data_IF_825025570908
#
_entry.id   IF_825025570908
#
_cell.length_a   1.000
_cell.length_b   1.000
_cell.length_c   1.000
_cell.angle_alpha   90.00
_cell.angle_beta   90.00
_cell.angle_gamma   90.00
#
_symmetry.space_group_name_H-M   'P 1'
#
loop_
_entity.id
_entity.type
_entity.pdbx_description
1 polymer ?
#
# COMPACT_ATOMS: atom_id res chain seq x y z
N UNK A 1 -19.68 -16.98 -5.28
CA UNK A 1 -20.97 -16.59 -5.53
C UNK A 1 -21.03 -15.21 -6.09
N UNK A 2 -20.60 -13.97 -5.69
CA UNK A 2 -20.99 -12.36 -6.33
C UNK A 2 -19.95 -12.89 -7.87
N UNK A 3 -18.96 -13.49 -7.57
CA UNK A 3 -17.89 -13.67 -9.11
C UNK A 3 -18.01 -14.06 -10.32
N UNK A 4 -19.23 -14.94 -9.71
CA UNK A 4 -19.89 -16.03 -11.28
C UNK A 4 -21.32 -15.29 -11.54
N UNK A 5 -22.01 -14.27 -10.68
CA UNK A 5 -22.81 -13.77 -10.61
C UNK A 5 -22.22 -12.26 -11.59
N UNK A 6 -21.56 -11.77 -11.26
CA UNK A 6 -20.93 -10.76 -11.71
C UNK A 6 -20.60 -11.10 -13.30
N UNK A 7 -20.23 -11.83 -13.78
CA UNK A 7 -19.63 -12.33 -14.69
C UNK A 7 -21.00 -13.17 -15.70
N UNK A 8 -21.84 -13.74 -15.05
CA UNK A 8 -23.20 -13.87 -15.55
C UNK A 8 -23.61 -12.96 -16.10
N UNK A 9 -24.18 -12.08 -15.16
CA UNK A 9 -24.89 -10.55 -15.18
C UNK A 9 -24.21 -9.87 -16.13
N UNK A 10 -22.76 -9.50 -16.29
CA UNK A 10 -21.77 -9.08 -17.53
C UNK A 10 -22.86 -9.68 -18.69
N UNK A 11 -22.37 -10.89 -19.33
CA UNK A 11 -22.68 -11.19 -20.35
C UNK A 11 -24.19 -11.49 -20.85
N UNK A 12 -25.00 -11.18 -19.92
CA UNK A 12 -26.45 -10.87 -20.43
C UNK A 12 -26.39 -9.81 -20.62
N UNK A 13 -25.68 -8.81 -20.55
CA UNK A 13 -26.08 -7.35 -20.68
C UNK A 13 -25.53 -7.09 -22.58
N UNK A 14 -25.17 -7.83 -22.74
CA UNK A 14 -24.56 -7.85 -24.09
C UNK A 14 -25.64 -7.79 -25.63
N UNK A 15 -25.88 -7.14 -26.53
CA UNK A 15 -26.47 -7.65 -27.61
C UNK A 15 -27.25 -9.19 -28.05
N UNK A 16 -28.10 -9.15 -28.23
CA UNK A 16 -28.48 -10.94 -28.63
C UNK A 16 -27.71 -11.51 -29.72
N UNK A 17 -27.15 -10.56 -30.58
CA UNK A 17 -26.27 -11.37 -31.63
C UNK A 17 -25.06 -11.07 -31.26
N UNK A 18 -24.43 -10.82 -29.88
CA UNK A 18 -23.36 -10.61 -29.88
C UNK A 18 -22.43 -11.99 -29.62
N UNK A 19 -21.71 -12.80 -29.99
CA UNK A 19 -21.41 -14.10 -30.04
C UNK A 19 -21.01 -14.16 -28.11
N UNK A 20 -20.68 -13.57 -27.65
CA UNK A 20 -20.41 -13.35 -26.30
C UNK A 20 -21.84 -13.45 -24.88
N UNK A 21 -23.14 -12.84 -25.94
CA UNK A 21 -24.15 -12.99 -25.13
C UNK A 21 -24.55 -14.38 -24.48
N UNK A 22 -25.11 -14.22 -23.26
CA UNK A 22 -25.51 -15.22 -22.17
C UNK A 22 -26.62 -14.63 -21.88
N UNK A 23 -28.01 -15.21 -21.91
CA UNK A 23 -29.23 -14.53 -21.17
C UNK A 23 -29.05 -15.23 -19.83
N UNK A 24 -29.88 -14.31 -18.78
CA UNK A 24 -30.00 -14.88 -17.46
C UNK A 24 -31.50 -15.79 -17.41
N UNK A 25 -31.21 -17.08 -16.64
CA UNK A 25 -32.00 -18.16 -16.27
C UNK A 25 -33.61 -17.31 -16.26
N UNK A 26 -33.39 -16.19 -15.14
CA UNK A 26 -34.12 -15.69 -14.73
C UNK A 26 -33.72 -13.98 -14.47
N UNK A 27 -34.40 -13.63 -15.96
CA UNK A 27 -33.52 -11.88 -16.08
C UNK A 27 -34.42 -10.88 -15.09
N UNK A 28 -33.60 -9.77 -14.34
CA UNK A 28 -34.45 -8.75 -13.73
C UNK A 28 -35.62 -8.10 -14.39
N UNK A 29 -36.46 -7.54 -13.89
CA UNK A 29 -37.99 -7.11 -14.41
C UNK A 29 -37.02 -5.57 -15.71
N UNK A 30 -37.92 -5.33 -16.44
CA UNK A 30 -37.15 -4.48 -17.26
C UNK A 30 -36.98 -3.39 -16.69
N UNK A 31 -37.86 -2.99 -15.83
CA UNK A 31 -37.72 -1.59 -15.51
C UNK A 31 -37.06 -1.80 -13.52
N UNK A 32 -36.42 -2.54 -13.38
CA UNK A 32 -35.64 -2.76 -12.36
C UNK A 32 -34.31 -2.07 -12.30
N UNK A 33 -33.53 -1.65 -11.42
CA UNK A 33 -32.29 -1.03 -11.56
C UNK A 33 -31.02 -2.18 -11.59
N UNK A 34 -31.43 -3.31 -11.53
CA UNK A 34 -31.18 -4.59 -11.95
C UNK A 34 -30.80 -4.81 -13.54
N UNK A 35 -31.53 -4.58 -14.32
CA UNK A 35 -32.16 -3.87 -16.22
C UNK A 35 -31.27 -3.10 -16.27
N UNK A 36 -31.63 -2.18 -15.61
CA UNK A 36 -31.39 -0.55 -16.04
C UNK A 36 -29.69 -0.35 -16.40
N UNK A 37 -29.08 -0.67 -14.70
CA UNK A 37 -27.76 -1.06 -14.45
C UNK A 37 -26.82 -1.99 -14.87
N UNK A 38 -27.14 -2.78 -16.03
CA UNK A 38 -26.76 -3.96 -15.73
C UNK A 38 -25.53 -4.83 -15.72
N UNK A 39 -24.91 -3.68 -16.42
CA UNK A 39 -23.30 -3.22 -16.72
C UNK A 39 -22.81 -3.40 -15.33
N UNK A 40 -22.98 -1.97 -14.87
CA UNK A 40 -22.63 -1.33 -13.55
C UNK A 40 -22.53 -2.38 -12.83
N UNK A 41 -23.85 -2.84 -12.20
CA UNK A 41 -24.03 -3.83 -11.05
C UNK A 41 -22.96 -4.85 -11.62
N UNK A 42 -23.28 -5.40 -12.78
CA UNK A 42 -22.10 -6.83 -12.53
C UNK A 42 -20.69 -5.95 -12.33
N UNK A 43 -20.02 -5.11 -12.71
CA UNK A 43 -18.80 -4.32 -12.19
C UNK A 43 -18.66 -4.25 -10.40
N UNK A 44 -19.74 -4.05 -10.12
CA UNK A 44 -19.76 -4.08 -8.44
C UNK A 44 -19.65 -5.21 -7.68
N UNK A 45 -20.40 -6.21 -8.65
CA UNK A 45 -20.62 -7.66 -7.96
C UNK A 45 -19.42 -8.27 -8.00
N UNK A 46 -18.62 -8.13 -9.26
CA UNK A 46 -16.65 -8.65 -9.03
C UNK A 46 -16.22 -7.82 -8.42
N UNK A 47 -16.00 -6.17 -8.10
CA UNK A 47 -15.88 -5.65 -6.88
C UNK A 47 -15.68 -6.12 -5.61
N UNK A 48 -16.90 -6.23 -5.10
CA UNK A 48 -17.20 -6.76 -3.80
C UNK A 48 -16.87 -8.42 -3.73
N UNK A 49 -16.84 -9.16 -4.90
CA UNK A 49 -15.70 -10.56 -4.69
C UNK A 49 -14.65 -10.51 -4.81
N UNK A 50 -14.06 -9.38 -4.90
CA UNK A 50 -12.36 -9.30 -4.95
C UNK A 50 -12.15 -9.48 -3.62
N UNK A 51 -12.80 -7.68 -3.04
CA UNK A 51 -12.73 -7.67 -1.74
C UNK A 51 -13.15 -8.76 -0.58
N UNK A 52 -14.15 -9.32 -0.98
CA UNK A 52 -14.87 -10.89 0.20
C UNK A 52 -13.29 -11.58 0.28
N UNK A 53 -13.07 -11.69 -1.19
CA UNK A 53 -11.82 -13.31 -1.93
C UNK A 53 -10.12 -12.51 -0.90
N UNK A 54 -9.97 -11.48 -1.25
CA UNK A 54 -9.22 -10.71 -0.35
C UNK A 54 -9.03 -10.50 1.25
N UNK A 55 -10.53 -10.37 1.39
CA UNK A 55 -10.36 -10.21 3.19
C UNK A 55 -10.45 -12.02 3.56
N UNK A 56 -10.60 -12.79 2.71
CA UNK A 56 -11.06 -13.96 3.45
C UNK A 56 -9.54 -15.26 3.11
N UNK A 57 -8.48 -14.38 2.30
CA UNK A 57 -7.15 -14.67 2.05
C UNK A 57 -6.63 -13.85 3.81
N UNK A 58 -6.62 -12.79 3.92
CA UNK A 58 -6.21 -11.76 4.74
C UNK A 58 -6.68 -12.56 5.98
N UNK A 59 -7.88 -13.23 6.46
CA UNK A 59 -8.40 -13.45 8.11
C UNK A 59 -7.34 -14.81 8.15
N UNK A 60 -6.99 -15.58 6.88
CA UNK A 60 -6.04 -16.55 7.11
C UNK A 60 -5.04 -16.48 7.58
N UNK A 61 -4.18 -15.38 6.51
CA UNK A 61 -2.92 -14.89 7.03
C UNK A 61 -2.65 -14.42 8.03
N UNK A 62 -3.65 -13.23 8.72
CA UNK A 62 -3.71 -12.49 9.82
C UNK A 62 -3.90 -14.10 11.14
N UNK A 63 -4.58 -14.71 11.12
CA UNK A 63 -4.72 -15.27 11.83
C UNK A 63 -3.33 -16.31 12.27
N UNK A 64 -2.38 -17.01 11.43
CA UNK A 64 -1.43 -17.73 11.54
C UNK A 64 -0.26 -17.10 11.72
N UNK A 65 0.18 -15.64 11.33
CA UNK A 65 0.84 -14.84 11.64
C UNK A 65 1.60 -15.24 10.26
N UNK A 66 1.41 -15.13 8.55
CA UNK A 66 2.30 -15.97 7.70
C UNK A 66 1.35 -15.22 6.83
N UNK A 67 2.72 -15.57 5.32
CA UNK A 67 1.73 -15.07 4.27
C UNK A 67 1.45 -16.22 3.21
N UNK A 68 0.61 -16.84 2.64
CA UNK A 68 0.21 -17.85 2.05
C UNK A 68 0.43 -17.76 0.89
N UNK A 69 0.42 -19.16 0.13
CA UNK A 69 0.68 -19.09 -1.61
C UNK A 69 -0.63 -19.08 -2.43
N UNK A 70 -1.61 -18.58 -1.33
CA UNK A 70 -3.10 -18.48 -1.68
C UNK A 70 -3.46 -17.17 -2.61
N UNK A 71 -2.48 -15.74 -2.55
CA UNK A 71 -2.12 -14.24 -3.14
C UNK A 71 -2.25 -15.01 -4.50
N UNK A 72 -1.62 -15.75 -5.13
CA UNK A 72 -1.08 -16.23 -6.27
C UNK A 72 -2.32 -16.68 -7.10
N UNK A 73 -3.23 -17.59 -6.59
CA UNK A 73 -4.27 -17.79 -6.86
C UNK A 73 -5.94 -16.03 -7.19
N UNK A 74 -5.32 -14.98 -6.64
CA UNK A 74 -6.21 -14.15 -6.67
C UNK A 74 -6.38 -13.10 -7.89
N UNK A 75 -4.58 -13.74 -8.55
CA UNK A 75 -3.35 -12.62 -9.79
C UNK A 75 -4.77 -12.47 -10.18
N UNK A 76 -5.25 -13.70 -11.47
CA UNK A 76 -5.70 -13.48 -12.31
C UNK A 76 -6.54 -13.14 -12.57
N UNK A 77 -7.51 -13.25 -11.35
CA UNK A 77 -8.91 -12.30 -11.19
C UNK A 77 -8.98 -11.00 -10.44
N UNK A 78 -7.75 -10.52 -10.22
CA UNK A 78 -7.55 -9.29 -9.91
C UNK A 78 -7.22 -8.18 -11.18
N UNK A 79 -6.12 -9.41 -11.89
CA UNK A 79 -5.49 -8.43 -12.93
C UNK A 79 -6.87 -8.10 -14.20
N UNK A 80 -7.92 -9.13 -13.93
CA UNK A 80 -9.17 -9.05 -14.97
C UNK A 80 -10.10 -7.76 -14.58
N UNK A 81 -9.94 -7.75 -13.08
CA UNK A 81 -11.05 -6.87 -12.00
C UNK A 81 -10.43 -5.42 -12.70
N UNK A 82 -9.07 -5.12 -12.54
CA UNK A 82 -8.24 -3.85 -12.52
C UNK A 82 -8.22 -3.52 -14.25
N UNK A 83 -7.75 -4.40 -15.01
CA UNK A 83 -8.57 -4.13 -16.53
C UNK A 83 -9.73 -3.55 -16.60
N UNK A 84 -10.91 -4.49 -16.57
CA UNK A 84 -12.50 -4.05 -16.60
C UNK A 84 -12.54 -2.77 -15.95
N UNK A 85 -12.47 -2.21 -14.77
CA UNK A 85 -12.55 -1.14 -13.72
C UNK A 85 -11.95 -0.10 -14.61
N UNK A 86 -10.19 -0.37 -14.88
CA UNK A 86 -9.83 0.63 -15.53
C UNK A 86 -10.31 1.56 -16.87
N UNK A 87 -10.99 0.24 -17.66
CA UNK A 87 -11.56 0.93 -19.11
C UNK A 87 -12.83 1.27 -18.76
N UNK A 88 -13.72 0.82 -18.30
CA UNK A 88 -15.37 1.14 -18.39
C UNK A 88 -15.37 1.78 -17.43
N UNK A 89 -14.85 2.79 -16.31
CA UNK A 89 -15.22 3.93 -15.31
C UNK A 89 -14.97 5.31 -16.02
N UNK A 90 -15.99 5.55 -15.59
CA UNK A 90 -16.63 6.57 -16.84
C UNK A 90 -16.96 8.42 -15.51
N UNK A 91 -16.77 7.95 -14.40
CA UNK A 91 -17.03 9.25 -13.22
C UNK A 91 -15.61 8.95 -12.49
N UNK A 92 -15.51 10.14 -11.57
CA UNK A 92 -14.56 10.40 -10.81
C UNK A 92 -14.58 9.55 -9.32
N UNK A 93 -15.97 9.58 -9.29
CA UNK A 93 -16.22 8.36 -8.10
C UNK A 93 -16.26 6.50 -8.64
N UNK A 94 -16.41 6.38 -10.26
CA UNK A 94 -16.00 4.92 -10.57
C UNK A 94 -14.66 4.64 -10.36
N UNK A 95 -13.61 5.89 -10.54
CA UNK A 95 -12.44 5.91 -10.51
C UNK A 95 -11.65 5.90 -9.33
N UNK A 96 -12.44 6.38 -7.86
CA UNK A 96 -12.05 5.69 -6.93
C UNK A 96 -11.53 4.35 -6.42
N UNK A 97 -12.74 3.58 -7.26
CA UNK A 97 -12.67 2.01 -7.42
C UNK A 97 -11.31 1.14 -7.66
N UNK A 98 -11.10 2.24 -9.18
CA UNK A 98 -9.69 1.95 -9.86
C UNK A 98 -8.58 1.97 -8.69
N UNK A 99 -8.81 3.04 -8.10
CA UNK A 99 -7.89 2.95 -6.89
C UNK A 99 -7.93 2.38 -6.01
N UNK A 100 -8.92 1.65 -5.45
CA UNK A 100 -9.29 0.35 -4.58
C UNK A 100 -8.54 -0.73 -5.05
N UNK A 101 -8.49 -0.92 -6.46
CA UNK A 101 -8.14 -2.44 -7.06
C UNK A 101 -6.39 -2.45 -6.87
N UNK A 102 -6.13 -1.30 -7.26
CA UNK A 102 -4.86 -0.60 -7.23
C UNK A 102 -3.94 -1.32 -5.98
N UNK A 103 -4.73 -0.56 -4.92
CA UNK A 103 -4.32 -0.50 -3.51
C UNK A 103 -4.00 -1.80 -3.01
N UNK A 104 -6.01 -2.65 -3.32
CA UNK A 104 -5.72 -3.93 -2.77
C UNK A 104 -3.85 -4.75 -3.25
N UNK A 105 -3.82 -4.65 -4.53
CA UNK A 105 -2.91 -5.03 -5.28
C UNK A 105 -0.88 -4.66 -4.58
N UNK A 106 -1.01 -3.59 -4.31
CA UNK A 106 0.07 -3.21 -3.60
C UNK A 106 -0.06 -3.77 -2.16
N UNK A 107 -0.84 -3.99 -1.37
CA UNK A 107 -0.61 -4.40 -0.17
C UNK A 107 -0.59 -6.12 -0.40
N UNK A 108 -1.08 -6.69 -0.82
CA UNK A 108 -0.36 -7.72 -1.65
C UNK A 108 0.83 -8.15 -1.97
N UNK A 109 1.40 -7.24 -2.75
CA UNK A 109 2.81 -7.23 -2.72
C UNK A 109 3.71 -6.82 -1.56
N UNK A 110 3.18 -5.45 -0.70
CA UNK A 110 4.22 -5.40 0.59
C UNK A 110 4.07 -6.60 1.58
N UNK A 111 2.64 -6.93 1.32
CA UNK A 111 3.00 -8.45 2.66
C UNK A 111 3.72 -9.59 2.18
N UNK A 112 3.56 -9.86 0.70
CA UNK A 112 4.47 -10.85 -0.04
C UNK A 112 6.16 -10.17 0.35
N UNK A 113 6.35 -8.85 0.12
CA UNK A 113 7.90 -8.82 0.10
C UNK A 113 8.31 -8.79 1.48
N UNK A 114 7.24 -7.99 2.67
CA UNK A 114 7.31 -8.44 4.73
C UNK A 114 7.55 -9.62 4.75
N UNK A 115 7.03 -10.40 4.50
CA UNK A 115 7.69 -11.95 5.12
C UNK A 115 8.54 -12.61 4.26
N UNK A 116 8.17 -12.40 2.92
CA UNK A 116 9.69 -12.93 2.52
C UNK A 116 10.92 -12.35 2.84
N UNK A 117 10.86 -10.87 3.06
CA UNK A 117 12.54 -10.13 3.65
C UNK A 117 12.39 -10.84 5.02
N UNK A 118 11.69 -11.06 5.85
CA UNK A 118 11.82 -11.55 6.93
C UNK A 118 12.38 -13.37 7.18
N UNK A 119 11.78 -14.17 5.87
CA UNK A 119 12.36 -15.21 5.56
C UNK A 119 14.05 -15.56 5.74
N UNK A 120 14.43 -14.21 4.56
CA UNK A 120 16.35 -14.20 4.40
C UNK A 120 16.87 -13.36 4.83
N UNK A 121 16.16 -12.82 5.68
CA UNK A 121 17.30 -11.91 6.92
C UNK A 121 17.92 -12.02 7.90
N UNK A 122 18.15 -13.54 8.09
CA UNK A 122 19.35 -14.31 8.81
C UNK A 122 20.42 -14.80 7.88
N UNK A 123 19.74 -15.29 6.63
CA UNK A 123 20.87 -15.80 5.37
C UNK A 123 21.86 -14.45 5.33
N UNK A 124 20.96 -12.94 4.63
CA UNK A 124 21.49 -12.18 4.71
C UNK A 124 22.24 -11.18 5.50
N UNK A 125 22.10 -11.54 6.90
CA UNK A 125 22.91 -11.04 7.92
C UNK A 125 24.36 -11.97 7.99
N UNK A 126 23.98 -13.21 7.75
CA UNK A 126 25.48 -14.10 7.66
C UNK A 126 26.08 -14.05 6.55
N UNK A 127 25.72 -13.73 5.67
CA UNK A 127 26.21 -12.74 4.66
C UNK A 127 27.36 -11.63 4.69
N UNK A 128 26.57 -10.91 5.52
CA UNK A 128 26.73 -9.44 5.60
C UNK A 128 28.22 -9.96 6.72
N UNK A 129 27.84 -10.75 7.96
CA UNK A 129 28.90 -10.73 8.79
C UNK A 129 30.02 -11.53 8.49
N UNK A 130 30.10 -12.44 7.38
CA UNK A 130 31.26 -13.01 6.58
C UNK A 130 31.59 -12.01 5.78
N UNK A 131 31.17 -10.97 4.89
CA UNK A 131 31.90 -10.20 3.85
C UNK A 131 32.71 -9.00 4.86
N UNK A 132 32.11 -8.88 6.51
CA UNK A 132 33.10 -8.00 7.44
C UNK A 132 33.84 -8.45 8.33
N UNK A 133 34.17 -10.34 8.25
CA UNK A 133 35.18 -10.34 9.01
C UNK A 133 36.05 -10.65 7.97
N UNK A 134 35.70 -10.59 6.37
CA UNK A 134 36.72 -10.94 5.31
C UNK A 134 37.13 -9.21 5.22
N UNK A 135 36.82 -8.31 5.16
CA UNK A 135 37.20 -7.32 5.03
C UNK A 135 38.32 -7.00 6.10
N UNK A 136 37.73 -7.09 7.32
CA UNK A 136 38.52 -6.99 8.50
C UNK A 136 40.12 -7.79 8.41
N UNK A 137 40.21 -8.92 7.98
CA UNK A 137 41.49 -9.82 7.65
C UNK A 137 41.89 -9.46 6.39
N UNK A 138 41.97 -8.81 6.16
CA UNK A 138 42.11 -8.06 4.24
C UNK A 138 43.10 -6.95 4.82
N UNK A 139 42.43 -6.03 5.68
CA UNK A 139 42.67 -4.82 6.06
C UNK A 139 44.60 -4.68 6.61
N UNK A 140 44.71 -6.02 7.40
CA UNK A 140 46.28 -5.65 7.85
C UNK A 140 47.85 -5.73 6.36
N UNK A 141 47.29 -5.98 5.61
CA UNK A 141 47.97 -6.46 4.17
C UNK A 141 47.56 -5.03 3.21
N UNK A 142 47.11 -4.31 3.57
CA UNK A 142 47.08 -3.14 2.48
C UNK A 142 48.22 -1.89 2.88
N UNK A 143 48.06 -2.29 4.35
CA UNK A 143 49.38 -1.48 4.64
C UNK A 143 50.77 -1.37 4.23
N UNK A 144 51.00 -2.77 4.16
CA UNK A 144 52.39 -3.30 3.71
C UNK A 144 52.89 -3.07 2.18
N UNK A 145 51.41 -2.87 1.85
CA UNK A 145 52.30 -2.73 0.07
C UNK A 145 52.42 -1.01 -0.36
N UNK A 146 51.90 -0.34 0.80
CA UNK A 146 52.03 1.13 0.37
C UNK A 146 53.56 1.58 1.14
N UNK A 147 54.03 0.71 1.76
CA UNK A 147 55.45 0.87 2.11
C UNK A 147 56.74 -0.17 1.03
N UNK A 148 56.44 -0.20 0.22
CA UNK A 148 57.25 -0.76 -0.88
C UNK A 148 57.90 -0.03 -1.87
N UNK A 149 57.87 0.94 -2.41
CA UNK A 149 58.16 1.82 -3.63
C UNK A 149 59.63 2.44 -3.30
N UNK A 150 60.72 1.32 -3.47
CA UNK A 150 61.98 1.39 -3.24
C UNK A 150 62.71 3.29 -3.60
N UNK A 151 63.11 3.74 -2.76
CA UNK A 151 64.10 4.62 -2.77
C UNK A 151 65.34 4.13 -3.93
N UNK A 152 65.12 5.11 -5.12
CA UNK A 152 66.60 4.79 -6.16
C UNK A 152 66.60 5.98 -5.90
N UNK A 153 68.34 6.95 -5.59
CA UNK A 153 68.57 7.87 -5.83
C UNK A 153 69.44 7.92 -7.10
N UNK A 154 69.24 9.19 -7.60
CA UNK A 154 70.24 9.90 -8.99
C UNK A 154 69.71 9.68 -9.93
N UNK A 155 69.28 10.94 -10.74
CA UNK A 155 69.20 10.86 -12.37
C UNK A 155 68.64 11.94 -12.81
N UNK A 156 69.16 13.14 -12.90
CA UNK A 156 69.28 14.28 -13.87
C UNK A 156 67.62 14.60 -14.68
N UNK A 157 67.29 16.07 -14.47
CA UNK A 157 67.23 16.64 -15.36
C UNK A 157 66.60 16.59 -16.24
N UNK A 158 65.00 16.89 -16.39
CA UNK A 158 64.11 16.82 -17.78
C UNK A 158 62.82 17.44 -17.30
N UNK A 159 62.58 18.69 -18.13
CA UNK A 159 61.40 19.52 -17.76
C UNK A 159 60.05 18.36 -18.77
N UNK A 160 59.14 18.73 -18.16
CA UNK A 160 57.58 18.26 -18.70
C UNK A 160 56.42 18.84 -17.59
N UNK A 161 55.48 19.29 -18.02
CA UNK A 161 54.85 20.10 -17.90
C UNK A 161 54.09 19.82 -16.59
N UNK A 162 53.09 20.74 -15.74
CA UNK A 162 52.01 20.69 -15.10
C UNK A 162 50.69 20.34 -15.97
N UNK A 163 49.50 19.43 -15.58
CA UNK A 163 48.30 19.48 -16.38
C UNK A 163 47.72 20.52 -15.72
N UNK A 164 46.70 21.19 -16.66
CA UNK A 164 45.89 21.77 -16.48
C UNK A 164 44.60 21.73 -14.93
N UNK A 165 44.98 22.71 -13.97
CA UNK A 165 43.40 22.37 -13.46
C UNK A 165 42.23 23.05 -13.69
N UNK A 166 41.32 22.69 -14.06
CA UNK A 166 39.91 22.65 -14.30
C UNK A 166 39.05 23.62 -13.27
N UNK A 167 38.69 24.70 -13.90
CA UNK A 167 37.69 25.73 -13.24
C UNK A 167 36.84 25.46 -12.52
N UNK A 168 36.38 25.33 -11.07
CA UNK A 168 35.30 24.93 -10.14
C UNK A 168 33.99 26.02 -11.21
N UNK A 169 33.10 25.51 -10.92
CA UNK A 169 31.85 25.99 -11.58
C UNK A 169 31.24 27.44 -10.66
N UNK A 170 31.84 28.65 -10.85
CA UNK A 170 31.31 29.55 -10.05
C UNK A 170 29.59 29.62 -9.90
N UNK A 171 29.28 30.02 -8.70
CA UNK A 171 28.19 30.32 -8.17
C UNK A 171 27.72 31.55 -9.18
N UNK A 172 26.37 31.23 -9.30
CA UNK A 172 25.35 32.23 -10.11
C UNK A 172 24.05 31.89 -9.05
N UNK A 173 23.63 32.84 -8.41
CA UNK A 173 22.81 32.63 -7.78
C UNK A 173 22.04 33.75 -8.58
N UNK A 174 20.55 34.20 -8.66
CA UNK A 174 19.52 35.33 -8.55
C UNK A 174 18.59 35.24 -7.30
N UNK A 175 19.34 36.13 -6.49
CA UNK A 175 17.97 36.35 -5.61
C UNK A 175 16.61 36.63 -5.93
N UNK A 176 15.69 36.26 -5.50
CA UNK A 176 14.32 36.67 -4.83
C UNK A 176 13.53 35.46 -4.70
N UNK A 177 13.17 36.16 -3.10
CA UNK A 177 12.26 36.73 -2.33
C UNK A 177 11.13 35.74 -2.85
N UNK A 178 9.87 35.35 -1.91
CA UNK A 178 9.30 36.52 -0.45
C UNK A 178 9.18 35.24 0.44
N UNK A 179 9.19 35.50 1.82
CA UNK A 179 8.42 35.27 3.26
C UNK A 179 7.17 35.42 2.39
N UNK A 180 6.10 34.52 3.09
CA UNK A 180 4.84 34.77 3.29
C UNK A 180 3.62 33.92 3.78
N UNK A 181 4.11 33.87 5.81
CA UNK A 181 3.25 33.25 6.43
C UNK A 181 1.87 34.48 6.91
N UNK A 182 0.51 34.31 6.43
CA UNK A 182 -0.17 35.54 7.26
C UNK A 182 -0.41 34.82 8.63
N UNK A 183 -0.03 35.58 9.44
CA UNK A 183 -0.90 35.77 11.27
C UNK A 183 -1.43 37.08 11.10
N UNK A 184 -2.57 36.57 10.88
CA UNK A 184 -3.83 38.00 10.91
C UNK A 184 -4.03 37.84 12.41
N UNK A 185 -3.79 38.36 13.21
CA UNK A 185 -4.57 38.84 14.78
C UNK A 185 -5.86 39.65 14.40
N UNK A 186 -6.58 39.73 15.79
CA UNK A 186 -7.90 40.11 16.01
C UNK A 186 -8.03 42.04 15.52
N UNK A 187 -9.28 42.29 15.51
CA UNK A 187 -9.88 43.45 15.77
C UNK A 187 -10.75 43.71 14.72
N UNK A 188 -12.50 44.37 15.12
CA UNK A 188 -13.15 44.97 16.28
C UNK A 188 -14.76 44.28 15.59
N UNK A 189 -15.17 45.03 16.91
CA UNK A 189 -16.56 44.42 17.36
C UNK A 189 -17.41 45.57 16.63
N UNK A 190 -18.59 45.28 16.30
CA UNK A 190 -19.75 46.15 17.49
C UNK A 190 -20.71 45.17 17.70
N UNK A 191 -21.28 45.87 18.95
CA UNK A 191 -22.54 45.25 19.78
C UNK A 191 -24.07 44.72 18.89
N UNK A 192 -24.26 43.65 19.25
CA UNK A 192 -25.98 44.27 20.13
C UNK A 192 -26.42 42.28 20.49
N UNK A 193 -26.60 42.32 21.83
CA UNK A 193 -27.35 42.65 22.85
C UNK A 193 -28.42 41.71 23.56
N UNK A 194 -28.28 41.56 24.90
CA UNK A 194 -29.39 40.70 25.56
C UNK A 194 -28.87 39.45 25.79
N UNK A 195 -29.08 38.43 26.72
CA UNK A 195 -29.75 38.88 27.88
C UNK A 195 -28.74 37.35 28.70
N UNK A 196 -28.43 36.90 29.81
CA UNK A 196 -28.53 37.37 30.65
C UNK A 196 -29.09 35.83 31.75
N UNK A 197 -28.50 35.16 31.94
CA UNK A 197 -28.27 33.89 33.24
C UNK A 197 -27.01 33.54 33.49
N UNK A 198 -26.39 33.86 34.88
CA UNK A 198 -25.01 33.05 35.32
C UNK A 198 -25.56 32.36 36.13
N UNK A 199 -24.41 30.95 36.27
CA UNK A 199 -24.36 30.02 37.14
C UNK A 199 -22.39 29.43 37.53
N UNK A 200 -22.71 29.19 38.55
CA UNK A 200 -21.17 29.22 39.16
C UNK A 200 -19.96 28.06 38.59
N UNK A 201 -18.47 28.78 38.21
CA UNK A 201 -17.75 27.70 37.90
C UNK A 201 -17.29 26.92 39.04
N UNK A 202 -17.08 25.62 39.04
CA UNK A 202 -16.48 24.92 40.40
C UNK A 202 -14.89 25.15 39.51
N UNK A 203 -14.15 24.66 40.79
CA UNK A 203 -12.72 25.34 41.03
C UNK A 203 -11.91 24.67 40.15
N UNK A 204 -10.41 25.53 40.03
CA UNK A 204 -9.13 24.76 39.40
C UNK A 204 -8.25 23.77 40.32
N UNK A 205 -8.06 22.49 38.99
CA UNK A 205 -7.38 21.64 39.18
C UNK A 205 -6.13 22.33 38.37
N UNK A 206 -4.79 22.32 39.36
CA UNK A 206 -4.09 22.26 38.54
C UNK A 206 -3.22 21.18 38.37
N UNK A 207 -2.30 21.32 36.87
CA UNK A 207 -1.57 19.97 36.15
C UNK A 207 -0.42 19.17 37.17
N UNK A 208 -0.79 17.92 37.32
CA UNK A 208 -0.36 17.12 38.11
C UNK A 208 1.55 17.47 37.76
N UNK A 209 2.46 17.48 38.58
CA UNK A 209 3.74 17.25 38.30
C UNK A 209 4.67 16.39 37.48
N UNK A 210 5.65 17.32 36.77
CA UNK A 210 6.25 16.20 35.58
C UNK A 210 6.45 15.13 36.30
N UNK A 211 6.08 13.60 35.93
CA UNK A 211 6.67 12.16 36.00
C UNK A 211 7.96 12.41 35.03
N UNK A 212 9.46 11.79 35.48
CA UNK A 212 10.37 11.50 34.59
C UNK A 212 10.36 11.25 33.33
N UNK A 213 10.89 11.78 32.72
CA UNK A 213 10.92 11.35 31.12
C UNK A 213 11.80 9.71 31.15
N UNK A 214 11.17 8.50 30.23
CA UNK A 214 11.57 7.49 30.78
C UNK A 214 12.95 7.95 29.76
N UNK A 215 14.39 6.95 30.23
CA UNK A 215 15.17 7.05 29.40
C UNK A 215 15.92 7.04 28.16
N UNK A 216 15.55 8.26 27.18
CA UNK A 216 15.80 7.97 25.78
C UNK A 216 16.10 6.17 25.35
N UNK A 217 15.93 5.27 24.57
CA UNK A 217 16.84 4.08 24.01
C UNK A 217 18.25 4.94 22.90
N UNK A 218 19.04 3.76 23.69
CA UNK A 218 20.40 4.76 23.29
C UNK A 218 20.65 4.59 22.11
N UNK A 219 21.28 5.38 21.29
CA UNK A 219 21.21 6.02 19.94
C UNK A 219 21.81 4.99 19.31
N UNK A 220 20.87 4.40 18.18
CA UNK A 220 21.06 3.42 17.59
C UNK A 220 22.72 3.55 16.86
N UNK A 221 23.20 2.56 17.10
CA UNK A 221 25.06 2.11 16.98
C UNK A 221 24.74 2.54 14.98
N UNK A 222 25.63 2.77 14.30
CA UNK A 222 25.41 2.61 12.72
C UNK A 222 25.03 3.58 12.20
N UNK A 223 25.55 4.98 11.91
CA UNK A 223 25.00 5.70 10.69
C UNK A 223 25.31 4.66 9.14
N UNK A 224 24.82 4.76 8.36
CA UNK A 224 24.95 4.64 7.26
C UNK A 224 25.64 4.89 6.07
N UNK A 225 26.44 6.50 6.85
CA UNK A 225 27.17 6.76 5.82
C UNK A 225 28.69 6.54 6.02
N UNK A 226 29.41 5.64 6.14
CA UNK A 226 30.45 5.19 6.25
C UNK A 226 30.82 4.67 4.54
N UNK A 227 31.05 4.95 3.51
CA UNK A 227 31.59 4.42 2.49
C UNK A 227 32.15 3.32 3.14
N UNK A 228 32.14 1.59 1.93
CA UNK A 228 32.68 0.59 2.63
C UNK A 228 34.64 1.22 2.19
N UNK A 229 35.35 0.54 2.89
CA UNK A 229 36.88 0.75 2.29
C UNK A 229 37.06 0.33 1.27
N UNK A 230 37.87 0.85 0.31
CA UNK A 230 38.40 0.07 -1.19
C UNK A 230 38.10 -1.36 -1.17
N UNK A 231 39.19 -1.78 -0.35
CA UNK A 231 39.70 -3.23 -0.20
C UNK A 231 38.38 -4.17 -0.59
N UNK A 232 37.31 -3.82 0.01
CA UNK A 232 35.56 -4.40 0.28
C UNK A 232 35.59 -4.99 -1.36
N UNK A 233 35.92 -3.70 -2.30
CA UNK A 233 35.96 -4.29 -3.82
C UNK A 233 36.73 -5.67 -4.40
N UNK A 234 37.32 -5.93 -3.92
CA UNK A 234 38.53 -7.23 -3.85
C UNK A 234 37.46 -8.32 -3.19
N UNK A 235 36.62 -8.25 -2.14
CA UNK A 235 36.25 -9.29 -1.85
C UNK A 235 35.27 -10.25 -2.10
N UNK A 236 35.32 -11.09 -2.46
CA UNK A 236 33.98 -12.03 -2.99
C UNK A 236 33.85 -13.37 -1.36
N UNK A 237 32.14 -13.00 -1.60
CA UNK A 237 31.53 -13.82 -0.71
C UNK A 237 30.63 -14.45 -1.20
N UNK A 238 30.68 -15.78 -1.29
CA UNK A 238 29.72 -16.54 -1.89
C UNK A 238 28.45 -16.82 -1.36
N UNK A 239 27.46 -16.50 -2.94
CA UNK A 239 25.94 -16.40 -2.29
C UNK A 239 25.41 -17.33 -2.66
N UNK A 240 24.43 -18.22 -2.05
CA UNK A 240 23.62 -19.65 -2.58
C UNK A 240 22.79 -18.78 -3.99
N UNK A 241 22.31 -19.86 -4.77
CA UNK A 241 21.68 -19.58 -6.04
C UNK A 241 19.95 -19.19 -5.10
N UNK A 242 19.83 -19.79 -4.09
CA UNK A 242 18.30 -20.36 -3.19
C UNK A 242 18.59 -18.66 -3.21
N UNK A 243 19.22 -17.94 -2.19
CA UNK A 243 19.18 -16.77 -1.85
C UNK A 243 18.91 -15.51 -2.65
N UNK A 244 19.99 -15.79 -3.43
CA UNK A 244 20.00 -14.99 -4.78
C UNK A 244 18.57 -14.93 -5.17
N UNK A 245 17.63 -15.94 -5.48
CA UNK A 245 16.49 -15.98 -6.01
C UNK A 245 15.63 -15.26 -5.67
N UNK A 246 15.56 -15.48 -3.98
CA UNK A 246 14.26 -14.97 -2.84
C UNK A 246 14.50 -13.73 -2.98
N UNK A 247 15.73 -12.83 -2.61
CA UNK A 247 16.16 -11.45 -2.69
C UNK A 247 15.78 -11.20 -4.06
N UNK A 248 15.82 -11.96 -5.36
CA UNK A 248 14.89 -11.15 -6.44
C UNK A 248 13.59 -10.99 -6.27
N UNK A 249 12.77 -11.83 -5.64
CA UNK A 249 11.06 -12.03 -5.68
C UNK A 249 11.36 -11.17 -4.27
N UNK A 250 12.11 -10.51 -3.52
CA UNK A 250 11.50 -9.76 -2.23
C UNK A 250 11.61 -8.61 -3.32
N UNK A 251 12.67 -8.01 -4.16
CA UNK A 251 12.68 -6.80 -4.60
C UNK A 251 11.44 -6.79 -5.96
N UNK A 252 11.24 -7.71 -6.91
CA UNK A 252 9.85 -7.72 -7.59
C UNK A 252 9.17 -7.42 -6.97
N UNK A 253 8.70 -7.96 -5.91
CA UNK A 253 7.83 -7.81 -4.86
C UNK A 253 7.35 -6.10 -4.56
N UNK A 254 8.76 -5.50 -4.01
CA UNK A 254 8.86 -3.94 -3.13
C UNK A 254 8.32 -3.31 -4.99
N UNK A 255 9.22 -3.53 -5.83
CA UNK A 255 9.09 -2.82 -7.49
C UNK A 255 7.24 -2.73 -8.14
N UNK A 256 6.60 -3.98 -7.65
CA UNK A 256 5.49 -4.06 -8.03
C UNK A 256 4.60 -3.43 -7.23
N UNK A 257 4.55 -2.89 -6.03
CA UNK A 257 4.46 -2.52 -4.73
C UNK A 257 4.04 -1.11 -5.01
N UNK A 258 5.56 -0.50 -5.63
CA UNK A 258 5.35 0.51 -5.92
C UNK A 258 4.78 1.52 -7.27
N UNK A 259 4.72 0.07 -7.94
CA UNK A 259 3.88 1.12 -9.11
C UNK A 259 2.43 0.76 -8.97
N UNK A 260 1.68 -0.47 -8.29
CA UNK A 260 0.80 -0.11 -8.23
C UNK A 260 0.44 1.02 -7.29
N UNK A 261 1.00 1.39 -6.06
CA UNK A 261 1.16 2.98 -5.24
C UNK A 261 0.71 3.96 -6.15
N UNK A 262 1.73 4.21 -7.12
CA UNK A 262 2.06 5.46 -8.23
C UNK A 262 0.31 5.29 -8.84
N UNK A 263 0.00 4.37 -9.26
CA UNK A 263 -1.28 4.55 -9.76
C UNK A 263 -2.70 4.49 -9.32
N UNK A 264 -3.15 4.40 -7.46
CA UNK A 264 -3.51 3.61 -7.01
C UNK A 264 -3.85 5.93 -6.46
N UNK A 265 -2.92 6.25 -6.31
CA UNK A 265 -2.57 7.49 -5.43
C UNK A 265 -3.40 8.40 -5.71
N UNK A 266 -3.57 8.43 -7.26
CA UNK A 266 -4.19 10.05 -7.92
C UNK A 266 -5.96 9.57 -7.95
N UNK A 267 -6.37 8.23 -7.97
CA UNK A 267 -7.53 7.96 -7.95
C UNK A 267 -8.17 7.56 -6.45
N UNK A 268 -7.51 6.94 -5.26
CA UNK A 268 -8.34 6.76 -4.05
C UNK A 268 -7.34 7.91 -2.95
N UNK A 269 -8.18 9.02 -2.56
CA UNK A 269 -7.52 10.36 -1.90
C UNK A 269 -8.85 9.94 -1.34
N UNK A 270 -9.14 11.05 0.59
CA UNK A 270 -9.10 11.59 1.53
C UNK A 270 -10.20 12.74 0.60
N UNK A 271 -9.98 13.38 -0.02
CA UNK A 271 -10.81 14.24 -1.06
C UNK A 271 -11.58 13.35 -1.85
N UNK A 272 -11.38 13.04 -2.40
CA UNK A 272 -12.11 11.90 -3.14
C UNK A 272 -13.26 11.45 -2.31
N UNK A 273 -12.59 10.35 -1.17
CA UNK A 273 -13.43 9.82 -0.83
C UNK A 273 -14.77 10.96 0.27
N UNK A 274 -14.13 12.01 0.88
CA UNK A 274 -15.10 13.02 1.35
C UNK A 274 -15.78 13.60 0.60
N UNK A 275 -15.99 13.70 -0.86
CA UNK A 275 -16.61 14.28 -1.72
C UNK A 275 -17.64 13.24 -2.90
N UNK A 276 -17.12 11.75 -2.44
CA UNK A 276 -17.73 11.12 -3.32
C UNK A 276 -18.53 9.34 -2.26
N UNK A 277 -17.93 9.79 -1.43
CA UNK A 277 -18.20 8.55 -0.35
C UNK A 277 -18.66 9.00 0.71
N UNK A 278 -19.18 10.39 1.06
CA UNK A 278 -19.43 10.95 2.52
C UNK A 278 -19.26 9.98 3.34
N UNK A 279 -20.34 9.24 3.56
CA UNK A 279 -20.89 7.77 4.43
C UNK A 279 -19.45 7.13 5.24
N UNK A 280 -18.76 6.46 4.09
CA UNK A 280 -17.57 5.99 4.42
C UNK A 280 -16.73 7.06 5.03
N UNK A 281 -16.47 8.37 4.39
CA UNK A 281 -15.53 9.17 4.75
C UNK A 281 -15.67 9.47 6.33
N UNK A 282 -17.25 9.73 6.55
CA UNK A 282 -17.33 10.10 7.98
C UNK A 282 -16.34 8.98 8.95
N UNK A 283 -17.01 7.66 8.25
CA UNK A 283 -16.81 6.53 9.09
C UNK A 283 -15.13 6.71 9.82
N UNK A 284 -14.33 7.02 9.10
CA UNK A 284 -13.31 6.59 8.91
C UNK A 284 -12.68 8.14 9.36
N UNK A 285 -13.08 9.16 9.43
CA UNK A 285 -12.38 10.51 10.15
C UNK A 285 -12.75 10.52 11.03
N UNK A 286 -14.15 9.80 11.86
CA UNK A 286 -14.30 9.84 13.39
C UNK A 286 -13.89 8.42 13.85
N UNK A 287 -13.12 7.95 12.86
CA UNK A 287 -13.02 6.46 13.95
C UNK A 287 -12.00 6.86 15.47
N UNK A 288 -12.55 6.05 16.31
CA UNK A 288 -11.57 5.71 17.47
C UNK A 288 -10.76 4.22 17.49
N UNK A 289 -10.72 4.11 16.51
CA UNK A 289 -10.13 2.68 16.56
C UNK A 289 -8.14 2.92 15.92
N UNK A 290 -7.57 2.27 16.52
CA UNK A 290 -6.58 2.48 16.03
C UNK A 290 -5.51 1.44 14.66
N UNK A 291 -4.57 1.71 14.17
CA UNK A 291 -3.90 1.14 13.54
C UNK A 291 -3.57 -0.46 13.40
N UNK A 292 -3.80 -0.67 14.12
CA UNK A 292 -3.55 -2.98 14.62
C UNK A 292 -4.74 -3.18 15.28
N UNK A 293 -6.20 -2.72 15.12
CA UNK A 293 -7.32 -2.94 15.10
C UNK A 293 -8.02 -3.59 14.16
N UNK A 294 -7.07 -4.58 13.00
CA UNK A 294 -8.13 -4.38 11.57
C UNK A 294 -8.75 -5.49 11.91
N UNK A 295 -9.01 -6.46 12.92
CA UNK A 295 -10.05 -7.42 12.95
C UNK A 295 -11.23 -6.93 13.68
N UNK A 296 -11.06 -5.89 14.28
CA UNK A 296 -12.28 -5.48 14.80
C UNK A 296 -13.40 -4.92 14.22
N UNK A 297 -13.38 -4.42 12.94
CA UNK A 297 -14.49 -4.17 12.05
C UNK A 297 -15.23 -5.33 11.49
N UNK A 298 -16.74 -5.75 11.74
CA UNK A 298 -17.16 -6.59 10.87
C UNK A 298 -17.05 -5.68 9.33
N UNK A 299 -17.33 -6.51 8.00
CA UNK A 299 -17.05 -6.47 7.00
C UNK A 299 -18.82 -6.04 6.74
N UNK A 300 -19.50 -6.46 6.96
CA UNK A 300 -20.75 -6.48 6.65
C UNK A 300 -21.62 -5.62 7.70
N UNK A 301 -20.92 -4.83 8.54
CA UNK A 301 -21.27 -3.91 9.09
C UNK A 301 -21.28 -2.59 8.44
N UNK A 302 -22.61 -1.78 8.37
CA UNK A 302 -23.06 -0.85 7.66
C UNK A 302 -22.74 0.54 8.53
N UNK A 303 -22.61 0.71 9.62
CA UNK A 303 -22.30 1.40 10.69
C UNK A 303 -21.44 1.28 11.85
N UNK A 304 -20.86 0.56 11.73
CA UNK A 304 -19.44 0.29 12.52
C UNK A 304 -17.96 1.23 12.27
N UNK A 305 -17.61 1.44 12.97
CA UNK A 305 -16.17 2.39 12.70
C UNK A 305 -15.34 1.66 11.19
N UNK A 306 -14.56 2.72 10.98
CA UNK A 306 -13.72 2.48 9.60
C UNK A 306 -12.28 2.95 9.95
N UNK A 307 -11.20 2.43 9.72
CA UNK A 307 -10.03 3.12 9.59
C UNK A 307 -9.78 3.26 8.25
N UNK A 308 -8.68 4.33 8.31
CA UNK A 308 -7.91 4.67 6.35
C UNK A 308 -6.53 3.84 6.32
N UNK A 309 -6.79 3.02 6.01
CA UNK A 309 -5.39 1.48 5.70
C UNK A 309 -4.51 3.47 5.44
N UNK A 310 -3.52 2.88 6.66
CA UNK A 310 -2.07 3.57 6.11
C UNK A 310 -1.46 3.35 5.18
N UNK A 311 0.26 3.03 5.94
CA UNK A 311 0.98 2.79 4.85
C UNK A 311 1.07 1.72 4.98
N UNK A 312 1.00 0.60 3.41
CA UNK A 312 1.39 -0.69 3.35
C UNK A 312 2.31 -0.92 3.88
N UNK A 313 3.44 -0.17 3.93
CA UNK A 313 5.30 -0.70 4.20
C UNK A 313 5.65 -1.74 5.50
N UNK A 314 4.37 -1.89 6.47
CA UNK A 314 4.45 -2.83 7.48
C UNK A 314 3.88 -4.41 6.98
N UNK A 315 3.46 -4.57 5.66
CA UNK A 315 2.62 -5.41 5.16
C UNK A 315 0.91 -5.51 5.80
N UNK A 316 0.36 -4.96 6.81
CA UNK A 316 -0.48 -4.47 7.56
C UNK A 316 -1.13 -3.67 6.60
N UNK A 317 -2.68 -3.37 6.78
CA UNK A 317 -4.00 -2.36 6.62
C UNK A 317 -4.67 -3.38 5.92
N UNK A 318 -4.41 -4.84 5.23
CA UNK A 318 -5.10 -5.11 4.31
C UNK A 318 -6.88 -4.87 5.03
N UNK A 319 -7.15 -5.49 5.90
CA UNK A 319 -8.15 -5.57 6.80
C UNK A 319 -9.06 -4.19 6.30
N UNK A 320 -8.30 -3.46 7.04
CA UNK A 320 -8.98 -1.62 6.81
C UNK A 320 -9.48 -1.83 5.15
N UNK A 321 -8.38 -1.82 4.17
CA UNK A 321 -8.43 -1.74 3.11
C UNK A 321 -9.78 -2.47 1.92
N UNK A 322 -10.46 -3.41 3.00
CA UNK A 322 -11.12 -4.35 2.50
C UNK A 322 -12.37 -4.04 3.07
N UNK A 323 -12.58 -3.63 4.29
CA UNK A 323 -14.02 -2.75 5.20
C UNK A 323 -13.89 -1.40 4.53
N UNK A 324 -13.16 -0.82 4.35
CA UNK A 324 -13.46 0.40 3.39
C UNK A 324 -13.79 0.49 2.14
N UNK A 325 -13.16 -0.33 1.19
CA UNK A 325 -13.79 -0.66 -0.19
C UNK A 325 -15.47 -1.29 -0.02
N UNK A 326 -15.46 -2.14 1.09
CA UNK A 326 -16.99 -3.18 1.23
C UNK A 326 -18.51 -1.92 1.46
N UNK A 327 -17.67 -0.88 2.21
CA UNK A 327 -18.76 0.16 2.76
C UNK A 327 -18.78 1.27 1.40
N UNK A 328 -17.57 1.26 0.63
CA UNK A 328 -17.62 2.26 -1.09
C UNK A 328 -18.76 1.62 -1.84
N UNK A 329 -18.38 0.50 -1.52
CA UNK A 329 -19.29 -0.33 -2.47
C UNK A 329 -20.93 -0.09 -2.04
N UNK A 330 -21.07 -0.45 -0.88
CA UNK A 330 -22.73 -0.49 -0.48
C UNK A 330 -22.87 0.61 -0.22
N UNK A 331 -22.43 1.96 -0.45
CA UNK A 331 -22.64 3.62 -0.38
C UNK A 331 -22.95 4.07 -2.09
N UNK A 332 -22.08 3.81 -2.42
CA UNK A 332 -22.05 3.80 -4.45
C UNK A 332 -23.46 2.98 -5.00
N UNK A 333 -24.02 1.72 -4.76
CA UNK A 333 -24.51 1.08 -5.28
C UNK A 333 -25.85 1.12 -4.65
N UNK A 334 -25.97 1.67 -3.76
CA UNK A 334 -27.47 1.69 -3.56
C UNK A 334 -28.10 3.33 -4.08
N UNK A 335 -27.80 3.65 -4.71
CA UNK A 335 -28.12 4.80 -5.79
C UNK A 335 -28.32 3.94 -6.90
N UNK A 336 -27.97 2.91 -7.31
CA UNK A 336 -28.16 1.54 -8.58
C UNK A 336 -28.99 0.73 -8.11
N UNK A 337 -29.30 0.74 -7.08
CA UNK A 337 -30.34 -0.49 -5.99
C UNK A 337 -29.17 -1.79 -6.44
N UNK A 338 -27.93 -1.80 -5.71
CA UNK A 338 -27.27 -2.88 -5.32
C UNK A 338 -27.60 -3.52 -4.32
N UNK A 339 -27.46 -4.43 -4.44
CA UNK A 339 -28.48 -5.52 -3.29
C UNK A 339 -27.24 -6.74 -2.78
N UNK A 340 -26.18 -6.63 -3.32
CA UNK A 340 -24.88 -7.57 -2.63
C UNK A 340 -25.41 -8.95 -3.02
N UNK A 341 -25.30 -9.72 -1.43
CA UNK A 341 -25.38 -11.18 -2.55
C UNK A 341 -27.19 -11.69 -2.25
N UNK A 342 -27.68 -10.64 -2.06
CA UNK A 342 -29.13 -11.12 -1.77
C UNK A 342 -29.71 -10.57 -3.64
N UNK A 343 -28.90 -9.52 -4.24
CA UNK A 343 -28.86 -9.92 -5.63
C UNK A 343 -28.52 -10.60 -6.53
N UNK A 344 -27.81 -11.50 -6.09
CA UNK A 344 -26.88 -12.68 -6.38
C UNK A 344 -27.38 -13.76 -7.63
N UNK A 345 -27.15 -13.64 -8.92
CA UNK A 345 -27.41 -15.02 -9.74
C UNK A 345 -26.75 -16.09 -9.54
N UNK A 346 -27.40 -16.86 -9.01
CA UNK A 346 -27.19 -18.30 -8.37
C UNK A 346 -26.78 -18.97 -9.25
N UNK A 347 -25.62 -19.97 -8.92
CA UNK A 347 -24.71 -21.26 -9.78
C UNK A 347 -25.71 -22.08 -10.03
N UNK A 348 -26.26 -23.27 -11.04
CA UNK A 348 -26.97 -23.87 -10.91
C UNK A 348 -26.49 -24.89 -10.71
N UNK A 349 -27.56 -25.89 -9.75
CA UNK A 349 -26.97 -26.70 -8.73
C UNK A 349 -26.39 -28.37 -9.61
N UNK A 350 -26.25 -27.94 -10.50
CA UNK A 350 -25.31 -29.36 -11.69
C UNK A 350 -24.12 -28.81 -12.19
N UNK A 351 -23.96 -27.73 -11.96
CA UNK A 351 -22.62 -27.35 -12.28
C UNK A 351 -21.75 -27.22 -10.91
N UNK A 352 -21.60 -27.98 -10.02
CA UNK A 352 -20.80 -27.86 -8.78
C UNK A 352 -19.27 -28.36 -9.45
N UNK A 353 -18.29 -27.81 -8.49
CA UNK A 353 -16.87 -28.46 -9.00
C UNK A 353 -16.73 -29.51 -8.52
N UNK A 354 -15.77 -30.75 -9.42
CA UNK A 354 -15.70 -32.02 -8.82
C UNK A 354 -15.16 -31.77 -7.53
N UNK A 355 -15.84 -32.93 -6.39
CA UNK A 355 -15.19 -32.58 -5.21
C UNK A 355 -13.53 -33.03 -5.37
N UNK A 356 -13.43 -32.29 -4.28
CA UNK A 356 -11.67 -32.05 -4.40
C UNK A 356 -10.85 -33.90 -4.33
N UNK A 357 -9.85 -34.21 -4.96
CA UNK A 357 -9.09 -34.78 -4.82
C UNK A 357 -9.38 -35.70 -3.62
N UNK A 358 -9.62 -37.13 -3.32
CA UNK A 358 -9.50 -37.84 -1.80
C UNK A 358 -7.86 -37.50 -1.57
N UNK A 359 -7.64 -37.34 -0.90
CA UNK A 359 -6.09 -37.14 -0.37
C UNK A 359 -5.95 -38.33 0.06
N UNK A 360 -5.55 -39.59 -0.65
CA UNK A 360 -4.47 -40.72 -0.37
C UNK A 360 -3.48 -40.75 0.18
#
# INVERSE_FOLDING_TARGET
MLKYSGDTRYFSTHAPSDKDYKPLPNPPPPNSPYHTHGVLLARLELLDALVCFTYAIWTTDFSKNCCTLSWDTLEQFLGWTKTKWTNESNSEREKAFVGVVWMIETYIHVRKAVYGAGQIQGDISDVCATARKSIESAMPHADTLAGSVGVTPNGSIGSQPTPPMLPSPASIAPANSANSTPTGRASEVPANGSSGVSAPLPAHHGPPPHAAAPPRPAKLPHSSKEQPPPIANKINVPISAMLTHQVTQVVGEVVAASHCTEKSAPALTLAVMAKHFPKTFSRIVHSSLNHTEESEPDMEDDEGELFWPGSAQLGEGIGWLCTMAKAMVKEFGRDYGYMGYGGAVRKPEGLAAPPPPSRR
#
